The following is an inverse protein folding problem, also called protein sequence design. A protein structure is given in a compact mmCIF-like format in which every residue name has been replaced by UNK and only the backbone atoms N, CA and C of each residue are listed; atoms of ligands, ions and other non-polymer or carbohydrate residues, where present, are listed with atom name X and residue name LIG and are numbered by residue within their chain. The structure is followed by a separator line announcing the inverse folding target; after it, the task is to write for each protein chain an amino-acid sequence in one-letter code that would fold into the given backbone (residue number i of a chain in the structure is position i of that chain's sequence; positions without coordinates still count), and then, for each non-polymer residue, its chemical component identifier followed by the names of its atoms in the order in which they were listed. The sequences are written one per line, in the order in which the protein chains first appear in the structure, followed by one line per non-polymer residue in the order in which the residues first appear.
data_IF_759375275736
#
_entry.id   IF_759375275736
#
_cell.length_a   1.000
_cell.length_b   1.000
_cell.length_c   1.000
_cell.angle_alpha   90.00
_cell.angle_beta   90.00
_cell.angle_gamma   90.00
#
_symmetry.space_group_name_H-M   'P 1'
#
loop_
_entity.id
_entity.type
_entity.pdbx_description
1 polymer ?
#
# COMPACT_ATOMS: atom_id res chain seq x y z
N UNK A 1 11.69 9.06 -10.97
CA UNK A 1 11.65 9.38 -9.90
C UNK A 1 11.22 8.00 -8.83
N UNK A 2 10.12 7.56 -8.88
CA UNK A 2 9.74 6.08 -8.21
C UNK A 2 10.45 5.31 -7.78
N UNK A 3 11.12 4.34 -9.13
CA UNK A 3 11.98 3.37 -9.03
C UNK A 3 13.27 3.71 -8.64
N UNK A 4 13.87 4.96 -8.75
CA UNK A 4 15.18 5.79 -7.74
C UNK A 4 14.65 6.19 -6.24
N UNK A 5 13.76 5.84 -5.58
CA UNK A 5 13.59 6.33 -4.35
C UNK A 5 13.73 4.96 -3.27
N UNK A 6 13.71 5.17 -2.42
CA UNK A 6 14.02 4.32 -1.30
C UNK A 6 12.80 3.94 -1.30
N UNK A 7 11.30 4.32 -1.01
CA UNK A 7 10.63 4.04 -0.95
C UNK A 7 9.20 4.99 -0.83
N UNK A 8 8.08 4.78 -0.57
CA UNK A 8 6.97 6.49 -0.04
C UNK A 8 6.73 6.43 1.12
N UNK A 9 7.04 7.21 2.00
CA UNK A 9 6.43 8.18 3.22
C UNK A 9 4.80 9.21 2.18
N UNK A 10 4.07 8.67 3.54
CA UNK A 10 3.17 9.70 3.24
C UNK A 10 2.07 9.48 4.64
N UNK A 11 1.86 11.14 4.58
CA UNK A 11 0.23 11.56 5.63
C UNK A 11 -0.85 11.46 4.91
N UNK A 12 -1.34 10.64 5.60
CA UNK A 12 -3.62 11.24 4.90
C UNK A 12 -4.12 12.43 5.30
N UNK A 13 -4.92 12.94 4.33
CA UNK A 13 -5.71 14.11 4.87
C UNK A 13 -6.55 13.48 6.43
N UNK A 14 -7.14 14.14 7.59
CA UNK A 14 -6.81 13.81 8.90
C UNK A 14 -9.01 13.16 8.69
N UNK A 15 -9.49 14.00 7.47
CA UNK A 15 -10.99 13.24 7.40
C UNK A 15 -10.58 11.55 7.23
N UNK A 16 -9.68 10.59 6.27
CA UNK A 16 -9.22 10.02 6.20
C UNK A 16 -9.01 9.00 7.36
N UNK A 17 -7.71 9.58 7.98
CA UNK A 17 -7.88 8.54 9.47
C UNK A 17 -8.98 8.72 10.50
N UNK A 18 -9.46 9.94 10.55
CA UNK A 18 -10.55 9.98 11.65
C UNK A 18 -12.20 9.08 11.39
N UNK A 19 -12.43 8.94 10.12
CA UNK A 19 -13.23 7.87 9.07
C UNK A 19 -12.68 6.48 9.34
N UNK A 20 -11.15 5.90 9.11
CA UNK A 20 -11.08 4.55 8.77
C UNK A 20 -11.20 3.90 7.23
N UNK A 21 -11.60 5.10 6.29
CA UNK A 21 -12.57 4.68 5.51
C UNK A 21 -12.14 3.39 4.52
N UNK A 22 -11.06 3.30 4.78
CA UNK A 22 -9.68 2.39 3.99
C UNK A 22 -9.08 3.18 2.76
N UNK A 23 -9.28 4.77 2.68
CA UNK A 23 -8.49 5.54 1.37
C UNK A 23 -7.32 5.00 1.39
N UNK A 24 -6.79 5.04 -0.28
CA UNK A 24 -5.59 4.29 -0.36
C UNK A 24 -5.28 5.11 -1.37
N UNK A 25 -3.82 5.49 -1.80
CA UNK A 25 -3.82 6.26 -3.05
C UNK A 25 -3.16 5.21 -4.18
N UNK A 26 -3.18 6.18 -5.53
CA UNK A 26 -2.89 5.81 -6.37
C UNK A 26 -1.36 5.69 -6.70
N UNK A 27 -0.83 6.60 -5.97
CA UNK A 27 1.01 6.90 -6.01
C UNK A 27 1.30 5.48 -5.08
N UNK A 28 0.44 5.35 -4.42
CA UNK A 28 0.98 4.01 -3.20
C UNK A 28 0.85 2.47 -3.77
N UNK A 29 0.20 2.48 -5.34
CA UNK A 29 0.02 1.65 -5.38
C UNK A 29 1.59 1.43 -6.52
N UNK A 30 1.54 2.56 -7.27
CA UNK A 30 2.84 2.92 -8.30
C UNK A 30 4.11 2.42 -7.43
N UNK A 31 4.28 2.96 -6.22
CA UNK A 31 5.36 2.33 -5.28
C UNK A 31 5.41 1.06 -4.92
N UNK A 32 4.87 -0.37 -4.75
CA UNK A 32 4.21 -1.13 -4.75
C UNK A 32 4.12 -2.07 -6.13
N UNK A 33 3.82 -1.47 -6.69
CA UNK A 33 4.36 -2.01 -8.43
C UNK A 33 5.52 -1.97 -8.97
N UNK A 34 6.05 -0.75 -8.55
CA UNK A 34 7.83 -0.89 -8.66
C UNK A 34 8.46 -1.17 -7.76
N UNK A 35 7.81 -2.63 -7.01
CA UNK A 35 8.45 -3.16 -5.60
C UNK A 35 9.46 -2.06 -4.80
N UNK A 36 8.49 -1.20 -4.34
CA UNK A 36 9.44 -0.36 -3.41
C UNK A 36 8.22 0.11 -2.29
N UNK A 37 9.14 -0.07 -1.25
CA UNK A 37 8.08 -0.42 0.03
C UNK A 37 7.79 0.80 0.17
N UNK A 38 5.90 0.98 1.52
CA UNK A 38 5.51 1.93 1.42
C UNK A 38 4.77 1.99 2.91
N UNK A 39 5.52 3.31 3.69
CA UNK A 39 4.92 3.48 5.15
C UNK A 39 3.97 4.53 4.78
N UNK A 40 2.80 4.59 5.48
CA UNK A 40 1.43 5.36 4.90
C UNK A 40 0.72 5.68 6.27
N UNK A 41 0.18 6.39 6.68
CA UNK A 41 -0.64 6.91 7.51
C UNK A 41 -1.92 5.97 7.63
N UNK A 42 -2.23 5.03 8.69
CA UNK A 42 -3.41 4.40 8.83
C UNK A 42 -4.55 4.89 8.66
N UNK A 43 -5.17 4.61 7.71
CA UNK A 43 -6.65 5.16 7.38
C UNK A 43 -7.72 4.02 7.10
N UNK A 44 -7.59 2.72 7.97
CA UNK A 44 -8.00 1.38 7.94
C UNK A 44 -8.03 0.21 6.40
N UNK A 45 -7.05 0.74 5.61
CA UNK A 45 -7.19 0.17 4.45
C UNK A 45 -6.60 -1.81 5.05
N UNK A 46 -6.16 -1.64 6.08
CA UNK A 46 -5.96 -2.83 6.51
C UNK A 46 -6.89 -4.34 6.67
N UNK A 47 -7.81 -3.79 6.45
CA UNK A 47 -9.15 -4.25 6.29
C UNK A 47 -9.01 -5.30 5.25
N UNK A 48 -8.72 -4.43 4.09
CA UNK A 48 -8.53 -4.96 2.58
C UNK A 48 -7.40 -5.79 2.30
N UNK A 49 -6.25 -5.05 2.86
CA UNK A 49 -4.77 -4.79 2.08
C UNK A 49 -3.76 -5.88 3.27
N UNK A 50 -2.91 -6.60 2.81
CA UNK A 50 -2.00 -7.00 3.97
C UNK A 50 -1.05 -5.79 4.43
N UNK A 51 -0.77 -5.86 5.50
CA UNK A 51 0.05 -4.96 6.43
C UNK A 51 1.47 -5.68 6.84
N UNK A 52 2.23 -5.11 7.00
CA UNK A 52 3.55 -5.84 7.64
C UNK A 52 4.56 -5.49 7.30
N UNK A 53 4.71 -6.26 6.06
CA UNK A 53 5.87 -6.43 5.10
C UNK A 53 5.25 -5.67 4.02
N UNK A 54 5.97 -4.77 3.40
CA UNK A 54 5.93 -3.98 1.92
C UNK A 54 4.85 -2.48 2.41
N UNK A 55 4.04 -3.08 2.67
CA UNK A 55 3.24 -1.88 2.94
C UNK A 55 2.98 -1.84 4.34
N UNK A 56 3.31 -0.84 5.32
CA UNK A 56 3.64 -0.60 6.75
C UNK A 56 2.24 0.29 6.85
N UNK A 57 1.59 0.46 7.89
CA UNK A 57 0.73 1.64 7.98
C UNK A 57 1.42 2.48 9.98
N UNK A 58 1.13 3.31 9.92
CA UNK A 58 1.65 4.32 11.54
C UNK A 58 0.14 5.52 11.54
N UNK A 59 0.33 5.27 12.85
CA UNK A 59 -0.90 6.66 13.57
C UNK A 59 0.17 7.42 14.28
N UNK A 60 1.15 7.28 14.66
CA UNK A 60 1.86 8.14 15.52
C UNK A 60 3.36 8.34 14.79
N UNK A 61 3.93 9.45 15.14
CA UNK A 61 5.58 9.78 15.11
C UNK A 61 6.48 8.40 15.08
N UNK A 62 5.98 7.75 16.46
CA UNK A 62 6.89 6.48 16.94
C UNK A 62 6.54 5.54 16.15
N UNK A 63 5.52 5.63 15.80
CA UNK A 63 5.03 4.24 14.74
C UNK A 63 5.19 4.59 13.46
N UNK A 64 5.91 6.19 12.86
CA UNK A 64 6.44 5.81 11.39
C UNK A 64 7.80 5.53 11.78
N UNK A 65 8.51 6.05 12.54
CA UNK A 65 9.99 5.88 13.03
C UNK A 65 10.28 4.53 13.06
N UNK A 66 9.80 3.57 13.55
CA UNK A 66 9.61 2.52 13.94
C UNK A 66 9.60 1.52 12.54
N UNK A 67 8.33 2.14 11.89
CA UNK A 67 8.24 1.12 10.48
C UNK A 67 8.87 1.64 9.62
N UNK A 68 9.81 3.01 9.44
CA UNK A 68 11.05 3.28 8.87
C UNK A 68 12.14 2.12 8.78
N UNK A 69 12.50 1.90 10.36
CA UNK A 69 13.85 1.54 10.62
C UNK A 69 13.20 -0.22 10.49
N UNK A 70 12.14 -0.64 10.41
CA UNK A 70 11.86 -1.68 9.74
C UNK A 70 12.21 -2.26 8.64
N UNK A 71 11.90 -1.41 7.81
CA UNK A 71 11.93 -1.33 6.20
C UNK A 71 13.67 -1.04 6.20
N UNK A 72 14.37 -0.37 6.42
CA UNK A 72 15.83 -0.54 6.80
C UNK A 72 16.41 -1.44 6.84
N UNK A 73 15.89 -2.40 8.20
CA UNK A 73 16.78 -3.46 8.34
C UNK A 73 16.43 -4.66 7.07
N UNK A 74 15.12 -4.94 6.88
CA UNK A 74 14.78 -5.81 6.24
C UNK A 74 14.63 -5.21 4.84
N UNK A 75 15.24 -4.49 3.68
CA UNK A 75 14.35 -3.71 2.74
C UNK A 75 14.12 -5.09 1.86
N UNK A 76 15.20 -5.99 1.70
CA UNK A 76 15.14 -6.93 0.13
C UNK A 76 13.95 -7.39 0.43
N UNK A 77 13.53 -8.25 1.74
CA UNK A 77 12.10 -8.72 2.18
C UNK A 77 11.09 -7.84 1.46
N UNK A 78 11.10 -6.37 2.34
CA UNK A 78 10.18 -5.09 1.92
C UNK A 78 10.01 -4.97 0.25
N UNK A 79 11.05 -5.30 -0.20
CA UNK A 79 10.70 -4.86 -1.44
C UNK A 79 10.25 -6.07 -2.06
N UNK A 80 10.22 -6.93 -2.33
CA UNK A 80 9.68 -8.69 -2.28
C UNK A 80 8.39 -8.49 -2.51
N UNK A 81 8.02 -8.20 -1.27
CA UNK A 81 6.24 -8.12 -0.16
C UNK A 81 5.59 -7.16 -0.99
N UNK A 82 6.45 -5.41 -1.43
CA UNK A 82 5.97 -4.34 -2.10
C UNK A 82 5.42 -5.07 -3.46
N UNK A 83 6.03 -5.57 -4.23
CA UNK A 83 5.83 -6.15 -5.54
C UNK A 83 4.53 -7.42 -5.62
N UNK A 84 4.46 -7.93 -4.29
CA UNK A 84 3.42 -8.46 -4.30
C UNK A 84 2.48 -8.47 -3.94
N UNK A 85 2.32 -8.02 -3.17
CA UNK A 85 1.35 -7.12 -3.20
C UNK A 85 0.44 -6.29 -4.43
N UNK A 86 1.33 -5.55 -5.12
CA UNK A 86 0.51 -5.01 -6.60
C UNK A 86 0.46 -6.09 -7.34
N UNK A 87 0.86 -6.96 -6.99
CA UNK A 87 0.62 -8.31 -8.58
C UNK A 87 -1.11 -9.05 -7.71
N UNK A 88 -1.00 -9.18 -6.12
CA UNK A 88 -2.28 -10.30 -6.14
C UNK A 88 -3.72 -8.89 -5.59
N UNK A 89 -3.24 -7.84 -5.36
CA UNK A 89 -4.17 -6.80 -5.10
C UNK A 89 -4.43 -6.32 -5.92
N UNK A 90 -3.88 -5.44 -6.20
CA UNK A 90 -4.34 -4.23 -8.05
C UNK A 90 -3.67 -4.77 -9.04
N UNK A 91 -3.49 -5.99 -9.53
CA UNK A 91 -2.94 -6.45 -11.13
C UNK A 91 -4.40 -6.18 -11.71
N UNK A 92 -4.26 -5.47 -12.89
CA UNK A 92 -5.87 -5.49 -13.72
C UNK A 92 -6.02 -7.02 -13.93
N UNK A 93 -5.10 -7.87 -14.70
CA UNK A 93 -6.02 -9.44 -15.20
C UNK A 93 -6.51 -10.35 -13.74
N UNK A 94 -6.12 -9.79 -12.47
CA UNK A 94 -7.29 -9.93 -11.22
C UNK A 94 -8.51 -9.01 -11.07
N UNK A 95 -8.54 -7.60 -10.81
CA UNK A 95 -9.35 -7.50 -10.39
C UNK A 95 -10.24 -6.83 -11.91
N UNK A 96 -9.96 -6.46 -12.56
CA UNK A 96 -10.99 -6.19 -13.81
C UNK A 96 -11.90 -6.51 -14.08
N UNK A 97 -11.58 -8.00 -14.68
CA UNK A 97 -12.27 -9.53 -14.82
C UNK A 97 -13.95 -9.66 -14.28
N UNK A 98 -13.63 -9.61 -12.71
CA UNK A 98 -14.19 -9.36 -11.18
C UNK A 98 -15.34 -8.12 -11.85
N UNK A 99 -14.21 -7.24 -11.30
CA UNK A 99 -15.53 -5.75 -11.56
C UNK A 99 -15.99 -5.61 -12.62
N UNK A 100 -16.12 -5.87 -13.81
CA UNK A 100 -17.04 -5.95 -15.10
C UNK A 100 -17.99 -6.97 -14.89
N UNK A 101 -17.87 -7.87 -14.67
CA UNK A 101 -18.94 -9.11 -14.20
C UNK A 101 -19.78 -8.44 -13.38
N UNK A 102 -19.26 -8.10 -12.11
CA UNK A 102 -19.79 -7.54 -10.92
C UNK A 102 -21.09 -6.16 -11.03
N UNK A 103 -20.31 -5.49 -12.41
CA UNK A 103 -20.73 -3.98 -12.75
C UNK A 103 -21.66 -4.11 -13.91
N UNK A 104 -21.93 -5.31 -14.44
CA UNK A 104 -22.72 -6.18 -15.63
C UNK A 104 -22.23 -5.73 -16.68
N UNK A 105 -20.71 -5.25 -16.68
CA UNK A 105 -20.09 -4.34 -18.48
C UNK A 105 -19.77 -5.71 -18.88
N UNK A 106 -19.65 -6.87 -18.12
CA UNK A 106 -19.01 -8.29 -19.03
C UNK A 106 -20.86 -8.95 -19.24
N UNK A 107 -21.56 -9.52 -20.01
CA UNK A 107 -22.64 -10.17 -20.64
C UNK A 107 -22.30 -11.93 -19.92
#
# INVERSE_FOLDING_TARGET
YVQGSGGEFGVAQGLYVDTQCGWFSDRTVRYLASGKPVLVQDTGFGASLPVGEGLLAFRDLPGAVEGSKRIDADYATHCGAARRIAETYFDSDIVLPRFLEESGALA
#
